data_IF_732697758703
#
_entry.id   IF_732697758703
#
_cell.length_a   1.000
_cell.length_b   1.000
_cell.length_c   1.000
_cell.angle_alpha   90.00
_cell.angle_beta   90.00
_cell.angle_gamma   90.00
#
_symmetry.space_group_name_H-M   'P 1'
#
loop_
_entity.id
_entity.type
_entity.pdbx_description
1 polymer ?
#
# COMPACT_ATOMS: atom_id res chain seq x y z
N UNK A 1 -21.51 -18.71 9.82
CA UNK A 1 -21.57 -18.62 8.85
C UNK A 1 -23.01 -18.25 7.97
N UNK A 2 -23.24 -17.34 7.27
CA UNK A 2 -24.76 -17.51 6.61
C UNK A 2 -24.81 -18.27 5.30
N UNK A 3 -23.60 -17.83 4.48
CA UNK A 3 -23.38 -18.52 2.93
C UNK A 3 -22.40 -18.77 2.73
N UNK A 4 -21.52 -20.07 2.39
CA UNK A 4 -20.43 -20.47 1.64
C UNK A 4 -20.11 -21.27 0.69
N UNK A 5 -20.73 -21.46 -0.35
CA UNK A 5 -21.10 -21.86 -1.45
C UNK A 5 -22.37 -22.07 -2.59
N UNK A 6 -22.19 -21.77 -4.22
CA UNK A 6 -23.45 -22.09 -4.37
C UNK A 6 -23.83 -23.27 -4.18
N UNK A 7 -24.91 -23.89 -4.15
CA UNK A 7 -25.25 -25.09 -3.76
C UNK A 7 -25.20 -26.05 -2.51
N UNK A 8 -25.74 -27.23 -2.54
CA UNK A 8 -26.24 -27.73 -1.43
C UNK A 8 -24.72 -27.88 -0.60
N UNK A 9 -24.38 -28.06 0.42
CA UNK A 9 -22.84 -28.05 1.32
C UNK A 9 -23.38 -29.57 1.87
N UNK A 10 -21.94 -30.50 2.05
CA UNK A 10 -22.11 -31.85 2.36
C UNK A 10 -21.41 -31.30 3.73
N UNK A 11 -20.23 -30.77 3.31
CA UNK A 11 -19.22 -31.11 4.71
C UNK A 11 -18.73 -29.44 4.71
N UNK A 12 -18.75 -28.38 5.70
CA UNK A 12 -18.47 -27.33 6.07
C UNK A 12 -16.60 -27.24 5.85
N UNK A 13 -16.69 -28.35 6.33
CA UNK A 13 -14.78 -28.53 6.33
C UNK A 13 -14.25 -28.64 5.46
N UNK A 14 -14.81 -28.74 4.09
CA UNK A 14 -14.14 -28.54 3.15
C UNK A 14 -13.89 -27.02 2.83
N UNK A 15 -14.25 -25.96 2.77
CA UNK A 15 -14.45 -24.96 2.60
C UNK A 15 -13.61 -24.07 3.62
N UNK A 16 -14.02 -23.88 4.94
CA UNK A 16 -13.26 -23.19 6.34
C UNK A 16 -12.66 -24.01 7.21
N UNK A 17 -11.72 -24.59 7.66
CA UNK A 17 -10.65 -24.99 8.51
C UNK A 17 -10.69 -24.11 9.66
N UNK A 18 -10.89 -24.40 10.71
CA UNK A 18 -10.43 -24.17 12.37
C UNK A 18 -8.98 -23.60 12.19
N UNK A 19 -8.69 -22.12 12.48
CA UNK A 19 -7.43 -21.82 12.86
C UNK A 19 -7.06 -21.32 12.05
N UNK A 20 -7.83 -21.58 10.68
CA UNK A 20 -7.52 -20.39 9.09
C UNK A 20 -8.28 -19.36 9.00
N UNK A 21 -7.02 -18.13 8.70
CA UNK A 21 -7.33 -17.17 8.42
C UNK A 21 -8.48 -17.04 7.07
N UNK A 22 -9.28 -16.83 6.97
CA UNK A 22 -10.14 -16.73 5.51
C UNK A 22 -10.94 -15.50 5.70
N UNK A 23 -10.93 -15.20 4.29
CA UNK A 23 -11.39 -13.66 3.83
C UNK A 23 -12.90 -14.29 3.83
N UNK A 24 -13.77 -13.37 4.46
CA UNK A 24 -15.61 -13.17 4.04
C UNK A 24 -15.66 -11.63 4.01
N UNK A 25 -17.12 -11.95 3.36
CA UNK A 25 -18.06 -11.18 3.04
C UNK A 25 -18.85 -10.65 4.39
N UNK A 26 -18.77 -9.50 5.26
CA UNK A 26 -19.78 -8.94 6.47
C UNK A 26 -20.54 -8.83 5.70
N UNK A 27 -22.58 -9.67 5.92
CA UNK A 27 -23.54 -9.22 5.41
C UNK A 27 -24.24 -8.70 6.46
N UNK A 28 -24.39 -8.67 7.80
CA UNK A 28 -25.34 -8.09 8.81
C UNK A 28 -24.15 -8.26 10.15
N UNK A 29 -24.85 -7.30 10.87
CA UNK A 29 -23.91 -6.73 12.11
C UNK A 29 -25.45 -6.87 13.25
N UNK A 30 -25.41 -7.66 14.13
CA UNK A 30 -26.26 -7.70 15.52
C UNK A 30 -26.08 -7.36 16.30
N UNK A 31 -25.83 -5.79 16.98
CA UNK A 31 -24.86 -5.56 18.08
C UNK A 31 -25.22 -6.29 19.33
N UNK A 32 -27.07 -6.55 19.40
CA UNK A 32 -28.05 -6.75 20.63
C UNK A 32 -27.52 -8.19 21.23
N UNK A 33 -27.66 -9.10 19.81
CA UNK A 33 -27.31 -10.36 20.29
C UNK A 33 -25.93 -10.86 19.67
N UNK A 34 -25.36 -10.11 19.55
CA UNK A 34 -23.50 -10.48 19.16
C UNK A 34 -23.27 -10.98 17.93
N UNK A 35 -24.14 -11.20 17.16
CA UNK A 35 -24.27 -12.13 15.84
C UNK A 35 -24.07 -11.17 14.82
N UNK A 36 -22.79 -11.98 13.95
CA UNK A 36 -22.30 -11.41 12.45
C UNK A 36 -22.48 -12.54 11.24
N UNK A 37 -23.29 -12.16 11.15
CA UNK A 37 -23.40 -12.71 9.40
C UNK A 37 -22.53 -12.93 8.42
N UNK A 38 -21.88 -13.86 8.07
CA UNK A 38 -20.90 -13.69 7.05
C UNK A 38 -21.11 -14.72 5.54
N UNK A 39 -20.35 -14.32 4.67
CA UNK A 39 -20.72 -14.92 3.12
C UNK A 39 -19.12 -15.13 2.62
N UNK A 40 -19.13 -16.31 2.52
CA UNK A 40 -17.68 -16.69 2.00
C UNK A 40 -17.86 -15.99 0.24
N UNK A 41 -18.96 -16.85 0.08
CA UNK A 41 -19.87 -17.29 -1.63
C UNK A 41 -19.64 -15.27 -1.94
N UNK A 42 -19.75 -14.51 -1.60
CA UNK A 42 -20.09 -13.27 -1.89
C UNK A 42 -18.71 -12.40 -2.17
N UNK A 43 -17.56 -13.41 -1.27
CA UNK A 43 -16.00 -12.21 -1.49
C UNK A 43 -15.54 -13.06 -2.32
N UNK A 44 -15.52 -11.77 -3.85
CA UNK A 44 -15.08 -12.48 -4.85
C UNK A 44 -13.62 -12.49 -4.45
N UNK A 45 -12.68 -13.33 -5.97
CA UNK A 45 -11.55 -13.39 -5.38
C UNK A 45 -10.68 -12.25 -5.45
N UNK A 46 -10.78 -11.15 -6.37
CA UNK A 46 -10.27 -9.83 -5.86
C UNK A 46 -10.49 -9.27 -5.02
N UNK A 47 -11.45 -9.12 -4.04
CA UNK A 47 -11.64 -8.75 -2.96
C UNK A 47 -10.84 -9.21 -1.59
N UNK A 48 -11.00 -11.09 -1.92
CA UNK A 48 -10.04 -11.65 -1.09
C UNK A 48 -8.72 -11.13 -1.64
N UNK A 49 -7.87 -11.26 -2.63
CA UNK A 49 -6.46 -10.68 -2.87
C UNK A 49 -6.14 -9.69 -2.20
N UNK A 50 -7.38 -8.46 -2.65
CA UNK A 50 -6.68 -7.35 -2.20
C UNK A 50 -6.67 -7.17 -0.21
N UNK A 51 -7.85 -7.52 -0.02
CA UNK A 51 -7.52 -8.04 1.72
C UNK A 51 -6.78 -8.19 2.19
N UNK A 52 -6.17 -9.66 1.58
CA UNK A 52 -5.16 -10.90 2.10
C UNK A 52 -3.95 -9.81 2.03
N UNK A 53 -3.51 -8.97 1.02
CA UNK A 53 -2.18 -8.09 0.49
C UNK A 53 -2.42 -6.54 1.63
N UNK A 54 -4.27 -6.20 1.86
CA UNK A 54 -3.96 -4.85 3.01
C UNK A 54 -3.47 -5.75 4.36
N UNK A 55 -4.18 -7.10 4.11
CA UNK A 55 -3.05 -7.39 5.82
C UNK A 55 -1.72 -7.94 5.98
N UNK A 56 -1.11 -7.90 5.03
CA UNK A 56 0.10 -8.72 4.79
C UNK A 56 1.27 -7.10 4.83
N UNK A 57 0.33 -6.40 4.13
CA UNK A 57 0.96 -4.57 4.32
C UNK A 57 0.83 -4.41 5.85
N UNK A 58 -0.56 -4.55 6.75
CA UNK A 58 -0.45 -4.17 7.93
C UNK A 58 0.52 -5.03 8.90
N UNK A 59 0.79 -6.31 8.83
CA UNK A 59 1.14 -7.06 9.58
C UNK A 59 2.81 -6.41 8.85
N UNK A 60 3.47 -5.85 8.18
CA UNK A 60 4.97 -5.40 8.08
C UNK A 60 4.86 -3.72 8.56
N UNK A 61 3.96 -3.20 8.83
CA UNK A 61 3.95 -2.11 9.18
C UNK A 61 3.83 -2.10 10.77
N UNK A 62 3.30 -3.08 11.24
CA UNK A 62 2.84 -3.41 12.62
C UNK A 62 4.85 -3.78 12.81
N UNK A 63 4.92 -4.68 12.40
CA UNK A 63 6.57 -5.28 12.54
C UNK A 63 7.51 -3.93 12.32
N UNK A 64 7.30 -3.11 11.96
CA UNK A 64 7.97 -1.85 12.13
C UNK A 64 8.02 -1.11 12.68
N UNK A 65 6.98 -0.82 13.80
CA UNK A 65 6.73 -0.38 14.89
C UNK A 65 6.88 -1.04 16.02
N UNK A 66 7.32 -2.22 16.16
CA UNK A 66 8.12 -3.19 17.05
C UNK A 66 9.46 -3.04 16.73
N UNK A 67 10.04 -3.39 16.02
CA UNK A 67 11.40 -2.76 15.52
C UNK A 67 11.53 -1.75 15.87
N UNK A 68 10.71 -0.16 15.93
CA UNK A 68 11.33 0.88 16.76
C UNK A 68 10.82 1.06 18.12
N UNK A 69 9.98 0.33 18.57
CA UNK A 69 9.72 -0.37 19.86
C UNK A 69 11.83 -0.62 20.56
N UNK A 70 11.45 -2.02 19.93
CA UNK A 70 12.82 -2.54 20.86
C UNK A 70 14.10 -1.41 20.67
N UNK A 71 13.88 -0.51 19.90
CA UNK A 71 15.16 0.65 19.66
C UNK A 71 15.01 1.81 20.67
N UNK A 72 14.10 1.67 21.26
CA UNK A 72 13.62 2.80 21.67
C UNK A 72 13.52 2.10 23.20
N UNK A 73 13.75 0.78 23.59
CA UNK A 73 13.33 0.37 24.77
C UNK A 73 11.86 0.48 25.50
N UNK A 74 10.80 0.43 24.17
CA UNK A 74 9.03 0.13 24.62
C UNK A 74 8.77 -1.11 24.39
N UNK A 75 7.73 -1.70 24.59
CA UNK A 75 6.59 -2.50 24.19
C UNK A 75 6.17 -2.47 23.37
N UNK A 76 5.82 -3.41 22.13
CA UNK A 76 4.48 -2.93 21.15
C UNK A 76 3.34 -2.33 21.72
N UNK A 77 2.65 -3.00 22.92
CA UNK A 77 1.62 -2.01 23.47
C UNK A 77 2.03 -0.83 23.79
N UNK A 78 2.44 -0.31 24.04
CA UNK A 78 2.97 0.90 24.78
C UNK A 78 3.52 2.08 23.68
N UNK A 79 4.16 1.32 22.38
CA UNK A 79 3.84 2.14 20.88
C UNK A 79 2.78 2.11 20.27
N UNK A 80 1.85 1.46 20.78
CA UNK A 80 0.59 1.53 20.29
C UNK A 80 -0.38 2.58 20.86
N UNK A 81 0.01 2.50 22.07
CA UNK A 81 -0.96 3.83 23.10
C UNK A 81 -0.54 5.01 22.83
N UNK A 82 1.21 5.23 22.35
CA UNK A 82 1.81 6.36 22.62
C UNK A 82 1.20 6.98 20.68
N UNK A 83 1.34 6.17 20.00
CA UNK A 83 1.30 6.20 18.64
C UNK A 83 0.58 5.61 17.91
N UNK A 84 0.05 4.78 17.85
CA UNK A 84 -0.69 3.37 16.84
C UNK A 84 -1.90 3.88 16.98
N UNK A 85 -2.40 3.53 17.89
CA UNK A 85 -3.84 4.13 18.30
C UNK A 85 -4.08 5.53 17.34
N UNK A 86 -3.79 6.64 17.36
CA UNK A 86 -3.54 7.82 17.02
C UNK A 86 -3.55 7.69 15.15
N UNK A 87 -2.52 6.80 15.25
CA UNK A 87 -2.18 6.91 13.75
C UNK A 87 -3.56 5.98 12.92
N UNK A 88 -4.08 4.74 13.59
CA UNK A 88 -5.13 4.22 13.29
C UNK A 88 -6.65 5.14 12.83
N UNK A 89 -6.63 5.89 14.15
CA UNK A 89 -7.82 6.59 14.12
C UNK A 89 -7.57 7.82 12.86
N UNK A 90 -6.69 8.50 12.53
CA UNK A 90 -6.82 9.46 11.41
C UNK A 90 -6.44 8.67 9.88
N UNK A 91 -5.85 7.92 10.05
CA UNK A 91 -5.26 7.07 8.46
C UNK A 91 -5.70 5.66 8.43
N UNK A 92 -7.37 5.27 9.47
CA UNK A 92 -7.35 3.86 9.47
C UNK A 92 -6.54 2.86 9.13
N UNK A 93 -5.16 3.01 8.96
CA UNK A 93 -4.10 2.07 9.03
C UNK A 93 -2.60 2.58 9.05
N UNK A 94 -1.87 1.64 10.12
CA UNK A 94 -0.40 1.80 10.24
C UNK A 94 0.23 2.02 8.80
N UNK A 95 0.28 1.12 7.95
CA UNK A 95 1.01 0.70 6.57
C UNK A 95 0.39 2.50 5.63
N UNK A 96 -0.50 2.72 5.63
CA UNK A 96 -1.10 4.51 5.07
C UNK A 96 -0.27 5.75 5.75
N UNK A 97 -0.29 5.08 6.75
CA UNK A 97 0.77 6.32 7.71
C UNK A 97 2.31 6.19 7.03
N UNK A 98 2.39 5.09 7.35
CA UNK A 98 4.38 5.04 6.87
C UNK A 98 4.44 4.82 5.62
N UNK A 99 3.30 4.47 4.05
CA UNK A 99 3.75 5.58 2.97
C UNK A 99 3.54 6.65 2.86
N UNK A 100 3.05 7.65 3.04
CA UNK A 100 3.45 8.71 3.43
C UNK A 100 4.28 9.65 4.17
N UNK A 101 4.68 9.30 5.53
CA UNK A 101 5.98 9.63 5.74
C UNK A 101 7.43 9.11 4.94
N UNK A 102 7.30 8.40 4.30
CA UNK A 102 8.27 8.18 3.36
C UNK A 102 8.45 9.73 1.93
N UNK A 103 6.89 9.80 2.63
CA UNK A 103 6.98 11.15 1.28
C UNK A 103 7.20 12.25 1.80
N UNK A 104 6.39 12.85 3.10
CA UNK A 104 5.99 13.97 3.90
C UNK A 104 7.00 13.91 5.11
N UNK A 105 7.96 13.28 5.56
CA UNK A 105 9.04 13.26 6.49
C UNK A 105 7.88 12.97 7.87
N UNK A 106 8.94 13.70 8.63
CA UNK A 106 8.85 13.95 10.33
C UNK A 106 7.65 14.76 10.36
N UNK A 107 7.13 15.68 9.69
CA UNK A 107 5.58 16.17 9.57
C UNK A 107 4.55 15.80 10.34
N UNK A 108 4.67 14.81 9.90
CA UNK A 108 2.91 13.70 10.47
C UNK A 108 2.90 13.18 11.29
N UNK A 109 4.01 12.95 12.17
CA UNK A 109 4.30 12.65 13.20
C UNK A 109 4.16 13.60 14.51
N UNK A 110 4.79 14.94 14.02
CA UNK A 110 4.68 15.81 15.35
C UNK A 110 3.26 16.16 15.26
N UNK A 111 2.37 16.46 13.95
CA UNK A 111 1.09 16.34 14.32
C UNK A 111 0.31 15.80 15.19
N UNK A 112 0.93 14.81 15.08
CA UNK A 112 0.17 13.84 16.54
C UNK A 112 0.74 14.17 17.92
N UNK A 113 1.57 15.40 18.19
CA UNK A 113 2.38 15.25 19.49
C UNK A 113 3.32 14.47 19.94
N UNK A 114 3.67 13.63 18.83
CA UNK A 114 4.96 12.74 19.05
C UNK A 114 6.41 13.47 19.15
N UNK A 115 7.18 12.94 20.46
CA UNK A 115 8.28 13.99 20.56
C UNK A 115 9.14 13.59 19.21
N UNK A 116 9.65 14.59 19.23
CA UNK A 116 10.88 14.65 17.74
C UNK A 116 12.03 13.65 17.57
N UNK A 117 12.34 13.31 18.87
CA UNK A 117 13.14 12.26 18.57
C UNK A 117 12.86 10.91 18.35
N UNK A 118 11.45 10.51 18.87
CA UNK A 118 10.98 9.18 18.83
C UNK A 118 10.36 8.72 17.15
N UNK A 119 10.10 10.41 16.45
CA UNK A 119 9.55 10.47 15.22
C UNK A 119 10.62 9.97 14.29
N UNK A 120 11.96 11.21 14.53
CA UNK A 120 12.66 10.79 13.71
C UNK A 120 13.44 9.45 13.85
N UNK A 121 13.15 8.66 14.74
CA UNK A 121 13.92 7.10 14.74
C UNK A 121 12.62 6.29 14.17
N UNK A 122 11.57 6.30 14.01
CA UNK A 122 10.34 5.83 12.92
C UNK A 122 10.59 6.21 12.10
N UNK A 123 11.12 7.45 11.49
CA UNK A 123 10.87 7.95 10.04
C UNK A 123 12.51 7.07 9.40
N UNK A 124 13.25 7.10 9.99
CA UNK A 124 14.43 6.27 10.27
C UNK A 124 14.20 5.19 9.19
N UNK A 125 13.90 4.48 10.20
CA UNK A 125 13.01 2.85 10.41
C UNK A 125 12.29 2.18 8.92
N UNK A 126 11.59 3.35 9.15
CA UNK A 126 10.43 3.06 7.65
C UNK A 126 11.11 3.40 6.85
N UNK A 127 11.74 4.77 6.26
CA UNK A 127 12.62 4.96 5.41
C UNK A 127 13.63 3.92 4.33
N UNK A 128 14.36 3.76 5.70
CA UNK A 128 15.26 1.95 5.51
C UNK A 128 14.30 0.46 4.81
N UNK A 129 13.12 0.21 5.38
CA UNK A 129 12.57 -0.63 5.21
C UNK A 129 11.19 -0.61 4.15
N UNK A 130 10.52 0.61 3.92
CA UNK A 130 9.65 0.20 2.77
C UNK A 130 10.45 1.58 1.55
N UNK A 131 10.20 1.21 0.41
CA UNK A 131 10.26 1.42 -0.69
C UNK A 131 9.45 2.94 -0.81
N UNK A 132 9.93 3.75 -1.37
CA UNK A 132 8.53 4.83 -1.84
C UNK A 132 8.29 4.28 -2.99
N UNK A 133 6.28 4.51 -2.98
CA UNK A 133 5.98 3.76 -4.32
C UNK A 133 5.99 4.22 -5.52
N UNK A 134 6.61 3.39 -6.73
CA UNK A 134 7.04 3.35 -7.50
C UNK A 134 6.07 3.21 -8.12
N UNK A 135 5.41 4.65 -9.44
CA UNK A 135 4.16 4.34 -10.65
C UNK A 135 5.26 4.64 -11.64
N UNK A 136 4.86 3.38 -12.71
CA UNK A 136 5.10 3.38 -14.33
C UNK A 136 3.84 4.37 -14.90
N UNK A 137 4.58 5.19 -16.15
CA UNK A 137 3.55 5.26 -17.02
C UNK A 137 3.95 5.49 -18.13
N UNK A 138 3.15 4.65 -19.13
CA UNK A 138 3.09 4.16 -20.31
C UNK A 138 2.93 4.59 -21.16
N UNK A 139 3.23 5.09 -22.30
CA UNK A 139 1.85 6.35 -23.26
C UNK A 139 2.56 5.83 -24.54
N UNK A 140 1.79 6.40 -25.81
CA UNK A 140 2.10 6.50 -26.84
C UNK A 140 2.35 7.69 -27.45
N UNK A 141 3.77 7.71 -28.72
CA UNK A 141 3.33 9.39 -28.94
C UNK A 141 3.89 9.00 -30.69
N UNK A 142 2.85 9.61 -31.18
CA UNK A 142 3.12 10.27 -32.57
C UNK A 142 3.72 11.37 -32.92
N UNK A 143 4.44 10.93 -33.66
CA UNK A 143 5.90 12.13 -33.95
C UNK A 143 5.81 12.37 -35.55
N UNK A 144 5.26 13.14 -36.46
CA UNK A 144 5.43 13.55 -37.82
C UNK A 144 6.32 14.83 -38.02
N UNK A 145 6.56 14.59 -39.21
CA UNK A 145 7.65 16.20 -39.73
C UNK A 145 7.91 15.99 -40.90
N UNK A 146 7.13 17.03 -41.84
CA UNK A 146 7.22 16.93 -43.19
C UNK A 146 8.54 17.75 -43.95
N UNK A 147 9.60 18.68 -43.05
CA UNK A 147 10.75 18.98 -43.37
C UNK A 147 11.67 17.71 -44.16
N UNK A 148 12.56 18.15 -45.29
CA UNK A 148 13.53 17.32 -45.73
C UNK A 148 14.19 16.49 -44.43
N UNK A 149 14.66 17.22 -43.70
CA UNK A 149 15.38 16.56 -42.16
C UNK A 149 14.68 16.33 -41.07
N UNK A 150 13.69 16.08 -41.16
CA UNK A 150 12.35 15.75 -40.14
C UNK A 150 12.56 14.74 -39.11
N UNK A 151 13.46 13.38 -39.99
CA UNK A 151 13.78 12.65 -38.71
C UNK A 151 14.89 12.87 -37.68
N UNK A 152 15.78 14.17 -38.37
CA UNK A 152 17.47 14.86 -37.35
C UNK A 152 16.58 15.24 -36.62
N UNK A 153 15.59 16.19 -36.83
CA UNK A 153 14.50 17.19 -35.81
C UNK A 153 13.75 16.21 -34.63
N UNK A 154 13.19 15.06 -34.71
CA UNK A 154 12.08 14.55 -34.34
C UNK A 154 13.45 13.73 -33.17
N UNK A 155 14.67 13.07 -33.42
CA UNK A 155 15.78 12.80 -32.74
C UNK A 155 16.03 13.58 -31.99
N UNK A 156 16.81 14.53 -32.55
CA UNK A 156 17.08 15.63 -31.02
C UNK A 156 16.05 15.91 -30.33
N UNK A 157 14.90 16.36 -30.45
CA UNK A 157 13.68 16.78 -29.67
C UNK A 157 12.98 15.65 -28.39
N UNK A 158 13.76 13.78 -28.71
CA UNK A 158 13.48 12.59 -28.26
C UNK A 158 14.72 12.86 -27.02
N UNK A 159 16.05 13.21 -27.98
CA UNK A 159 17.11 13.24 -27.04
C UNK A 159 17.03 14.39 -25.87
N UNK A 160 16.90 15.11 -26.09
CA UNK A 160 16.41 16.73 -25.26
C UNK A 160 15.45 16.07 -24.53
N UNK A 161 14.26 15.71 -24.66
CA UNK A 161 13.67 15.41 -23.37
C UNK A 161 14.53 13.99 -22.59
N UNK A 162 14.58 13.31 -23.18
CA UNK A 162 15.60 12.04 -22.46
C UNK A 162 16.26 12.92 -21.54
N UNK A 163 17.40 14.01 -21.70
CA UNK A 163 18.20 14.52 -20.86
C UNK A 163 17.55 15.40 -20.09
N UNK A 164 16.46 16.33 -20.24
CA UNK A 164 15.86 16.83 -19.38
C UNK A 164 15.45 16.28 -18.29
N UNK A 165 15.05 14.72 -18.35
CA UNK A 165 13.98 13.80 -17.96
C UNK A 165 15.20 13.24 -16.53
N UNK A 166 16.42 13.33 -17.14
CA UNK A 166 17.57 12.81 -16.11
C UNK A 166 17.81 13.95 -15.34
N UNK A 167 17.60 15.07 -15.97
CA UNK A 167 17.96 15.94 -15.05
C UNK A 167 16.93 16.19 -13.55
N UNK A 168 15.81 16.03 -14.13
CA UNK A 168 14.89 16.16 -13.04
C UNK A 168 14.67 14.86 -12.25
N UNK A 169 15.77 13.79 -12.62
CA UNK A 169 15.91 12.39 -11.87
C UNK A 169 14.09 11.43 -12.00
N UNK A 170 14.10 11.20 -13.06
CA UNK A 170 12.99 10.97 -13.93
C UNK A 170 13.66 9.63 -14.53
N UNK A 171 13.42 8.20 -14.86
CA UNK A 171 13.48 7.14 -15.53
C UNK A 171 12.52 6.98 -17.17
N UNK A 172 12.72 7.98 -17.90
CA UNK A 172 12.11 7.83 -19.05
C UNK A 172 12.85 6.90 -20.26
N UNK A 173 12.41 6.11 -20.75
CA UNK A 173 12.61 5.06 -21.47
C UNK A 173 11.84 5.42 -23.06
N UNK A 174 12.47 6.28 -23.94
CA UNK A 174 11.79 5.94 -25.32
C UNK A 174 12.23 4.97 -26.07
N UNK A 175 11.09 4.07 -26.66
CA UNK A 175 11.46 2.84 -27.01
C UNK A 175 10.75 3.23 -29.10
N UNK A 176 11.33 3.18 -30.14
CA UNK A 176 10.69 3.24 -31.43
C UNK A 176 9.96 2.01 -31.37
N UNK A 177 8.54 2.11 -32.21
CA UNK A 177 7.42 0.89 -32.53
C UNK A 177 7.60 0.84 -33.62
N UNK A 178 7.64 1.30 -34.75
CA UNK A 178 7.50 1.37 -36.06
C UNK A 178 6.72 2.70 -36.65
N UNK A 179 6.82 3.03 -37.79
CA UNK A 179 5.64 3.42 -38.13
C UNK A 179 4.67 2.99 -39.21
#
# INVERSE_FOLDING_TARGET
>A
ISEIAPGRIWNIRDYVKEGKKIVFLVLRVNKEKGHVDLSLRRASQSLRAAKNESVKQENKAEKLLEAAGKKLSLDLNKMYDLIGNKIIQKYGSLHLCFQELVIKDESILTSFGIDKKIAAEIVKIVKERIKPPEVRVDGNLSLMSKAPNGIDFIKKALKDAEDLAKSKKYDVRIIYLGA
#
